data_IF_926336523366
#
_entry.id   IF_926336523366
#
_cell.length_a   1.000
_cell.length_b   1.000
_cell.length_c   1.000
_cell.angle_alpha   90.00
_cell.angle_beta   90.00
_cell.angle_gamma   90.00
#
_symmetry.space_group_name_H-M   'P 1'
#
loop_
_entity.id
_entity.type
_entity.pdbx_description
1 polymer ?
#
# COMPACT_ATOMS: atom_id res chain seq x y z
N UNK A 1 6.11 -7.51 -22.02
CA UNK A 1 5.44 -7.63 -23.49
C UNK A 1 4.06 -6.08 -23.77
N UNK A 2 3.67 -5.74 -24.69
CA UNK A 2 3.11 -5.05 -24.93
C UNK A 2 2.00 -4.69 -24.15
N UNK A 3 0.94 -5.15 -23.50
CA UNK A 3 0.50 -5.56 -22.78
C UNK A 3 0.68 -4.81 -21.18
N UNK A 4 1.86 -5.22 -20.95
CA UNK A 4 2.52 -4.09 -19.70
C UNK A 4 2.62 -2.87 -19.98
N UNK A 5 3.43 -2.72 -21.11
CA UNK A 5 3.61 -1.42 -20.68
C UNK A 5 2.38 -0.33 -21.03
N UNK A 6 0.77 -0.90 -21.80
CA UNK A 6 0.23 -0.34 -21.64
C UNK A 6 -0.20 0.16 -20.48
N UNK A 7 -0.16 -0.85 -19.46
CA UNK A 7 -0.41 -0.56 -18.24
C UNK A 7 0.54 0.29 -17.46
N UNK A 8 1.84 0.25 -17.49
CA UNK A 8 2.51 0.72 -17.11
C UNK A 8 2.52 2.07 -18.05
N UNK A 9 2.43 2.80 -18.48
CA UNK A 9 1.52 4.20 -19.60
C UNK A 9 0.75 4.89 -18.48
N UNK A 10 -0.31 3.78 -18.37
CA UNK A 10 -1.59 3.46 -17.70
C UNK A 10 -1.32 4.94 -16.31
N UNK A 11 -0.16 3.66 -15.37
CA UNK A 11 0.03 3.86 -14.32
C UNK A 11 1.28 5.50 -13.63
N UNK A 12 1.68 5.90 -15.04
CA UNK A 12 2.73 6.51 -15.27
C UNK A 12 4.31 5.79 -14.90
N UNK A 13 4.53 4.79 -14.93
CA UNK A 13 5.68 4.52 -14.92
C UNK A 13 6.85 3.66 -15.68
N UNK A 14 7.35 2.62 -15.69
CA UNK A 14 8.25 1.94 -16.54
C UNK A 14 7.70 0.31 -16.63
N UNK A 15 7.62 -0.08 -17.66
CA UNK A 15 7.11 -1.09 -17.69
C UNK A 15 7.63 -2.50 -17.12
N UNK A 16 8.82 -2.29 -16.80
CA UNK A 16 9.15 -3.42 -15.92
C UNK A 16 9.23 -3.37 -14.28
N UNK A 17 8.37 -2.50 -14.21
CA UNK A 17 7.68 -1.89 -12.35
C UNK A 17 6.43 -2.82 -12.36
N UNK A 18 6.34 -3.00 -13.41
CA UNK A 18 4.46 -3.58 -13.29
C UNK A 18 4.66 -5.60 -13.57
N UNK A 19 3.86 -5.58 -12.75
CA UNK A 19 3.81 -7.38 -12.61
C UNK A 19 2.01 -7.84 -12.29
N UNK A 20 2.14 -9.11 -12.77
CA UNK A 20 0.95 -9.51 -12.95
C UNK A 20 0.82 -10.50 -12.05
N UNK A 21 -0.51 -10.72 -11.36
CA UNK A 21 -0.74 -11.31 -10.50
C UNK A 21 -2.24 -12.14 -10.75
N UNK A 22 -2.23 -13.37 -10.28
CA UNK A 22 -3.70 -14.20 -10.60
C UNK A 22 -4.90 -13.20 -10.35
N UNK A 23 -5.01 -12.27 -9.31
CA UNK A 23 -5.59 -11.43 -8.83
C UNK A 23 -5.33 -10.72 -7.84
N UNK A 24 -7.15 -9.94 -7.55
CA UNK A 24 -6.55 -8.52 -6.44
C UNK A 24 -5.94 -9.23 -4.73
N UNK A 25 -6.88 -10.31 -4.61
CA UNK A 25 -5.92 -10.94 -2.98
C UNK A 25 -4.96 -11.18 -3.07
N UNK A 26 -4.59 -12.24 -4.51
CA UNK A 26 -3.01 -12.46 -4.61
C UNK A 26 -2.01 -11.29 -5.03
N UNK A 27 -2.41 -9.79 -5.50
CA UNK A 27 -1.67 -9.12 -5.39
C UNK A 27 -1.55 -8.51 -4.16
N UNK A 28 -2.80 -7.80 -3.29
CA UNK A 28 -2.04 -7.53 -1.85
C UNK A 28 -1.81 -8.27 -0.90
N UNK A 29 -1.90 -9.66 -0.81
CA UNK A 29 -0.92 -10.62 -0.49
C UNK A 29 0.40 -10.92 -1.17
N UNK A 30 0.84 -10.49 -2.24
CA UNK A 30 2.51 -10.42 -2.58
C UNK A 30 2.88 -9.14 -1.98
N UNK A 31 2.26 -7.96 -2.12
CA UNK A 31 2.91 -6.42 -1.86
C UNK A 31 2.79 -6.79 -0.35
N UNK A 32 2.12 -7.99 0.88
CA UNK A 32 2.52 -7.52 2.11
C UNK A 32 3.89 -8.52 2.14
N UNK A 33 3.96 -9.61 1.67
CA UNK A 33 4.83 -10.29 1.86
C UNK A 33 5.99 -9.97 1.38
N UNK A 34 5.93 -9.33 -0.18
CA UNK A 34 7.15 -8.19 0.11
C UNK A 34 7.72 -7.47 1.23
N UNK A 35 6.90 -6.61 1.74
CA UNK A 35 7.46 -5.73 2.79
C UNK A 35 8.02 -6.17 3.34
N UNK A 36 6.97 -7.31 4.25
CA UNK A 36 7.57 -8.36 5.04
C UNK A 36 9.39 -8.97 4.67
N UNK A 37 9.57 -9.59 3.68
CA UNK A 37 10.88 -9.75 3.21
C UNK A 37 11.93 -8.87 3.44
N UNK A 38 11.67 -7.52 2.52
CA UNK A 38 12.54 -6.42 2.25
C UNK A 38 12.85 -6.31 3.41
N UNK A 39 12.00 -5.58 4.60
CA UNK A 39 12.04 -5.36 5.97
C UNK A 39 12.55 -6.43 7.04
N UNK A 40 13.12 -7.42 6.61
CA UNK A 40 12.95 -8.58 7.87
C UNK A 40 13.93 -8.14 8.44
N UNK A 41 15.47 -7.54 7.97
CA UNK A 41 16.19 -7.24 9.51
C UNK A 41 16.01 -5.78 10.05
N UNK A 42 14.86 -5.17 9.42
CA UNK A 42 14.78 -3.74 10.33
C UNK A 42 13.73 -3.86 11.70
N UNK A 43 12.73 -4.79 11.22
CA UNK A 43 11.25 -5.00 12.05
C UNK A 43 10.45 -5.82 11.95
N UNK A 44 9.92 -5.73 13.08
CA UNK A 44 8.15 -6.59 12.46
C UNK A 44 6.96 -5.71 12.97
N UNK A 45 7.28 -4.76 12.82
CA UNK A 45 5.91 -3.74 12.98
C UNK A 45 5.20 -3.44 11.39
N UNK A 46 3.72 -3.49 11.65
CA UNK A 46 3.07 -3.15 10.20
C UNK A 46 2.03 -2.12 10.74
N UNK A 47 1.84 -1.05 9.76
CA UNK A 47 0.60 -0.08 10.11
C UNK A 47 -0.30 -0.41 9.25
N UNK A 48 -1.42 -0.58 9.14
CA UNK A 48 -2.51 -0.83 7.81
C UNK A 48 -3.91 -0.02 8.61
N UNK A 49 -4.73 -0.09 8.10
CA UNK A 49 -6.38 0.63 8.46
C UNK A 49 -7.34 -0.47 8.65
N UNK A 50 -8.59 -0.47 9.83
CA UNK A 50 -9.09 -0.75 10.56
C UNK A 50 -10.14 -1.10 8.51
N UNK A 51 -10.08 -0.63 7.67
CA UNK A 51 -10.65 -0.25 6.45
C UNK A 51 -10.54 -1.11 5.09
N UNK A 52 -9.39 -1.93 5.65
CA UNK A 52 -8.91 -2.46 4.11
C UNK A 52 -9.95 -3.48 3.72
N UNK A 53 -9.54 -3.82 2.58
CA UNK A 53 -10.12 -4.84 2.04
C UNK A 53 -9.50 -6.57 3.19
N UNK A 54 -10.36 -7.31 2.96
CA UNK A 54 -9.98 -8.50 3.59
C UNK A 54 -8.37 -9.60 2.99
N UNK A 55 -8.66 -8.87 1.79
CA UNK A 55 -7.14 -8.95 1.67
C UNK A 55 -5.51 -8.82 1.51
N UNK A 56 -5.67 -7.62 2.40
CA UNK A 56 -4.75 -7.13 3.01
C UNK A 56 -4.94 -7.53 4.80
N UNK A 57 -6.25 -7.37 4.99
CA UNK A 57 -6.53 -7.57 6.54
C UNK A 57 -5.65 -9.20 7.14
N UNK A 58 -6.38 -10.56 6.24
CA UNK A 58 -6.31 -11.56 6.25
C UNK A 58 -4.27 -11.70 6.74
N UNK A 59 -3.43 -11.51 5.52
CA UNK A 59 -2.32 -11.44 5.95
C UNK A 59 -1.47 -11.18 6.96
N UNK A 60 -2.04 -9.75 7.57
CA UNK A 60 -1.77 -9.11 8.26
C UNK A 60 -2.00 -9.38 9.80
N UNK A 61 -3.45 -10.14 9.69
CA UNK A 61 -3.73 -11.36 11.03
C UNK A 61 -2.77 -12.68 10.95
N UNK A 62 -2.39 -12.91 9.77
CA UNK A 62 -1.72 -14.40 10.05
C UNK A 62 -0.20 -13.82 10.33
N UNK A 63 0.86 -12.82 10.12
CA UNK A 63 1.37 -12.32 10.32
C UNK A 63 1.56 -11.94 12.02
N UNK A 64 0.67 -11.21 12.48
CA UNK A 64 0.59 -11.25 14.04
C UNK A 64 0.72 -12.62 15.08
N UNK A 65 -0.22 -13.60 14.34
CA UNK A 65 0.28 -14.82 15.05
C UNK A 65 1.70 -15.57 14.80
N UNK A 66 2.58 -14.85 13.70
CA UNK A 66 4.05 -15.33 13.71
C UNK A 66 4.52 -14.21 14.48
N UNK A 67 4.30 -13.22 15.56
CA UNK A 67 4.56 -12.49 16.19
C UNK A 67 5.33 -11.03 15.72
N UNK A 68 4.45 -10.55 14.80
CA UNK A 68 4.52 -9.14 14.20
C UNK A 68 3.44 -8.48 14.78
N UNK A 69 3.73 -7.47 15.07
CA UNK A 69 3.10 -6.47 15.87
C UNK A 69 2.16 -5.53 14.53
N UNK A 70 0.72 -5.50 14.80
CA UNK A 70 -0.12 -4.35 13.44
C UNK A 70 -0.96 -3.68 14.11
N UNK A 71 -0.51 -2.26 13.46
CA UNK A 71 -1.45 -1.14 14.22
C UNK A 71 -2.64 -0.87 12.82
N UNK A 72 -3.46 -1.09 13.37
CA UNK A 72 -4.54 -1.12 12.56
C UNK A 72 -5.54 0.49 13.17
N UNK A 73 -5.37 1.73 12.01
CA UNK A 73 -5.94 3.14 12.21
C UNK A 73 -7.50 2.97 11.83
N UNK A 74 -8.00 3.60 13.04
CA UNK A 74 -9.35 4.02 12.51
C UNK A 74 -9.29 5.26 11.86
N UNK A 75 -10.49 5.07 10.80
CA UNK A 75 -11.30 6.74 10.09
C UNK A 75 -11.79 6.98 11.35
N UNK A 76 -12.04 8.60 11.10
CA UNK A 76 -12.98 9.48 11.81
C UNK A 76 -14.30 9.63 11.36
N UNK A 77 -15.14 10.94 11.36
CA UNK A 77 -16.45 10.42 11.86
C UNK A 77 -16.74 11.06 9.78
N UNK A 78 -15.79 11.25 9.43
CA UNK A 78 -15.55 11.46 7.79
C UNK A 78 -15.20 10.17 7.15
N UNK A 79 -15.32 9.50 7.57
CA UNK A 79 -14.74 7.34 6.98
C UNK A 79 -13.14 8.17 6.73
N UNK A 80 -12.35 8.86 6.89
CA UNK A 80 -11.13 8.88 6.38
C UNK A 80 -10.38 9.20 7.99
N UNK A 81 -9.64 7.80 7.21
CA UNK A 81 -7.74 7.74 8.48
C UNK A 81 -7.19 9.05 8.65
N UNK A 82 -6.78 10.01 9.56
CA UNK A 82 -6.20 10.87 9.61
C UNK A 82 -4.83 10.69 9.71
N UNK A 83 -3.92 11.40 9.38
CA UNK A 83 -2.11 11.13 8.86
C UNK A 83 -1.85 11.38 10.02
N UNK A 84 -2.25 12.77 11.29
CA UNK A 84 -1.85 12.69 12.54
C UNK A 84 -1.56 10.97 13.16
N UNK A 85 -2.46 10.56 12.70
CA UNK A 85 -2.50 9.05 13.59
C UNK A 85 -2.03 8.29 13.38
N UNK A 86 -0.99 8.24 11.74
CA UNK A 86 -0.17 7.04 11.40
C UNK A 86 1.19 7.42 11.78
N UNK A 87 1.37 9.37 12.26
CA UNK A 87 2.64 9.81 12.57
C UNK A 87 2.27 8.98 14.13
N UNK A 88 1.76 9.43 15.12
CA UNK A 88 2.00 8.84 16.21
C UNK A 88 2.10 7.50 16.14
N UNK A 89 1.69 6.40 15.06
CA UNK A 89 2.15 5.27 15.06
C UNK A 89 2.86 4.63 14.61
N UNK A 90 3.88 5.49 13.89
CA UNK A 90 5.02 5.49 12.96
C UNK A 90 6.33 4.98 14.42
N UNK A 91 6.94 3.90 13.84
CA UNK A 91 7.46 3.47 14.68
C UNK A 91 9.68 3.30 13.66
N UNK A 92 10.48 3.42 14.35
CA UNK A 92 11.44 3.19 13.23
C UNK A 92 12.21 1.33 13.36
N UNK A 93 11.32 0.57 14.04
CA UNK A 93 10.57 -0.80 13.12
C UNK A 93 9.58 -0.72 11.92
N UNK A 94 8.58 0.06 11.55
CA UNK A 94 7.71 -0.70 10.75
C UNK A 94 8.26 -0.75 9.55
N UNK A 95 8.02 -1.90 8.94
CA UNK A 95 8.47 -1.87 8.07
C UNK A 95 7.47 -2.20 6.44
N UNK A 96 5.94 -1.74 6.88
CA UNK A 96 5.13 -1.97 6.02
C UNK A 96 4.20 -0.64 6.34
N UNK A 97 3.44 0.45 5.77
CA UNK A 97 2.34 0.85 5.87
C UNK A 97 1.35 0.53 4.91
N UNK A 98 0.44 0.14 4.66
CA UNK A 98 -0.70 -0.13 3.93
C UNK A 98 -2.08 0.31 4.20
N UNK A 99 -2.08 1.16 3.28
CA UNK A 99 -3.65 2.34 3.41
C UNK A 99 -4.51 1.97 2.01
N UNK A 100 -5.69 1.50 2.08
CA UNK A 100 -6.14 1.65 0.65
C UNK A 100 -6.41 3.40 -0.35
N UNK A 101 -6.93 3.59 -1.13
CA UNK A 101 -6.77 4.55 -2.21
C UNK A 101 -8.24 5.04 -1.36
N UNK A 102 -9.47 4.52 -1.99
CA UNK A 102 -10.53 4.95 -1.55
C UNK A 102 -11.74 3.75 -0.80
N UNK A 103 -12.54 3.96 0.48
CA UNK A 103 -13.19 3.48 0.70
C UNK A 103 -14.22 2.76 0.02
N UNK A 104 -14.75 1.34 -0.49
CA UNK A 104 -15.51 0.61 -1.24
C UNK A 104 -16.84 0.98 -0.30
N UNK A 105 -16.99 1.33 1.05
CA UNK A 105 -18.45 1.52 1.55
C UNK A 105 -19.21 3.28 1.32
N UNK A 106 -17.73 3.99 2.09
CA UNK A 106 -17.92 5.31 2.15
C UNK A 106 -17.64 6.24 0.73
N UNK A 107 -16.97 5.78 0.02
CA UNK A 107 -16.35 6.30 -1.07
C UNK A 107 -14.77 7.70 -0.25
N UNK A 108 -14.84 7.51 0.22
CA UNK A 108 -14.02 8.33 0.97
C UNK A 108 -12.58 8.42 0.53
N UNK A 109 -11.67 9.22 0.25
CA UNK A 109 -10.66 9.24 -0.29
C UNK A 109 -9.36 9.26 0.85
N UNK A 110 -8.73 8.31 1.01
CA UNK A 110 -7.78 7.80 2.29
C UNK A 110 -6.75 8.85 1.83
N UNK A 111 -5.77 10.03 3.29
CA UNK A 111 -4.45 10.38 3.32
C UNK A 111 -3.24 9.85 2.42
N UNK A 112 -2.89 9.15 1.14
CA UNK A 112 -2.10 8.47 0.52
C UNK A 112 -0.81 8.99 0.25
N UNK A 113 -1.35 9.82 -0.32
CA UNK A 113 -0.11 10.85 -0.96
C UNK A 113 0.27 11.73 1.01
N UNK A 114 -0.28 12.32 1.61
CA UNK A 114 0.44 12.68 2.70
C UNK A 114 0.90 11.80 3.36
N UNK A 115 0.40 10.25 3.24
CA UNK A 115 1.36 9.51 4.11
C UNK A 115 2.71 8.73 3.71
N UNK A 116 2.50 9.39 2.35
CA UNK A 116 4.17 9.55 1.66
C UNK A 116 4.73 10.35 1.80
N UNK A 117 4.59 11.43 1.98
CA UNK A 117 5.14 13.09 2.36
C UNK A 117 5.46 12.99 3.99
N UNK A 118 4.65 11.95 4.51
CA UNK A 118 5.03 11.71 5.81
C UNK A 118 6.06 10.44 6.28
N UNK A 119 6.18 9.50 5.40
CA UNK A 119 7.28 8.84 5.81
C UNK A 119 8.29 8.90 4.63
N UNK A 120 8.62 10.45 3.88
CA UNK A 120 9.87 10.65 3.46
C UNK A 120 10.23 11.79 4.70
N UNK A 121 9.39 12.51 5.13
CA UNK A 121 9.90 13.96 5.92
C UNK A 121 10.54 12.71 7.57
N UNK A 122 10.07 11.73 8.17
CA UNK A 122 10.74 11.22 8.91
C UNK A 122 11.81 9.86 8.40
N UNK A 123 11.96 10.11 7.01
CA UNK A 123 13.25 9.30 6.66
C UNK A 123 13.16 7.84 7.14
N UNK A 124 11.60 7.52 6.83
CA UNK A 124 11.14 5.83 7.81
C UNK A 124 11.47 4.76 6.32
N UNK A 125 11.66 4.19 6.25
CA UNK A 125 12.73 2.67 5.55
C UNK A 125 11.10 1.53 5.51
N UNK A 126 10.07 2.06 5.98
CA UNK A 126 8.72 1.40 5.60
C UNK A 126 8.33 1.28 4.36
N UNK A 127 8.02 0.54 3.55
CA UNK A 127 7.29 0.54 2.12
C UNK A 127 6.06 0.94 2.16
N UNK A 128 5.47 1.91 1.30
CA UNK A 128 3.98 2.20 1.01
C UNK A 128 3.31 1.65 0.44
N UNK A 129 2.73 0.74 0.71
CA UNK A 129 1.67 0.22 -0.61
C UNK A 129 0.00 0.84 -0.56
N UNK A 130 -0.22 0.95 -1.11
CA UNK A 130 -1.86 0.79 -1.45
C UNK A 130 -2.80 0.35 -2.41
N UNK A 131 -4.13 -0.21 -1.69
CA UNK A 131 -4.73 -1.06 -2.71
C UNK A 131 -5.93 0.10 -3.40
N UNK A 132 -5.86 0.50 -4.47
CA UNK A 132 -6.13 1.27 -5.35
C UNK A 132 -7.56 1.22 -6.16
N UNK A 133 -7.70 -1.00 -6.24
CA UNK A 133 -9.14 -1.14 -6.98
C UNK A 133 -9.77 -0.54 -6.73
N UNK A 134 -10.54 0.40 -6.23
CA UNK A 134 -11.90 1.04 -6.21
C UNK A 134 -11.64 2.28 -6.72
N UNK A 135 -10.32 3.10 -6.91
CA UNK A 135 -10.15 4.83 -6.99
C UNK A 135 -9.46 4.44 -8.72
N UNK A 136 -8.82 3.82 -8.84
CA UNK A 136 -7.75 3.38 -9.99
C UNK A 136 -8.81 4.46 -11.34
N UNK A 137 -9.87 3.94 -11.69
CA UNK A 137 -10.37 4.48 -13.06
C UNK A 137 -11.40 5.98 -12.61
N UNK A 138 -11.19 5.85 -11.03
CA UNK A 138 -12.71 6.94 -10.61
C UNK A 138 -11.83 8.53 -10.31
N UNK A 139 -10.65 8.06 -9.91
CA UNK A 139 -9.83 9.48 -9.64
C UNK A 139 -8.90 9.81 -10.22
N UNK A 140 -8.41 10.99 -11.26
CA UNK A 140 -7.22 11.05 -11.59
C UNK A 140 -6.14 11.33 -10.80
N UNK A 141 -5.52 10.55 -11.09
CA UNK A 141 -4.29 10.55 -9.96
C UNK A 141 -3.20 9.13 -10.90
N UNK A 142 -1.50 10.00 -10.29
CA UNK A 142 -0.43 9.01 -10.97
C UNK A 142 0.23 8.33 -10.07
N UNK A 143 0.55 6.85 -10.02
CA UNK A 143 1.36 6.33 -8.95
C UNK A 143 2.05 7.27 -8.26
N UNK A 144 3.30 7.72 -9.32
CA UNK A 144 4.24 8.25 -8.82
C UNK A 144 3.68 9.75 -7.86
N UNK A 145 2.47 10.33 -8.70
CA UNK A 145 2.01 11.45 -8.00
C UNK A 145 1.53 11.33 -6.39
N UNK A 146 1.10 9.89 -6.52
CA UNK A 146 0.68 9.20 -4.82
C UNK A 146 2.44 9.05 -3.91
N UNK A 147 3.29 9.04 -4.62
CA UNK A 147 4.32 8.81 -3.52
C UNK A 147 4.60 7.46 -3.44
N UNK A 148 3.69 6.40 -3.75
CA UNK A 148 3.93 5.35 -3.44
C UNK A 148 4.77 4.38 -3.76
N UNK A 149 5.07 3.27 -2.90
CA UNK A 149 6.33 1.91 -3.19
C UNK A 149 5.48 1.18 -4.39
N UNK A 150 4.83 0.46 -3.86
CA UNK A 150 3.79 -0.42 -4.06
C UNK A 150 2.28 -0.35 -4.62
N UNK A 151 1.85 -0.22 -5.65
CA UNK A 151 0.48 -0.21 -6.15
C UNK A 151 -0.48 -1.56 -6.36
N UNK A 152 -1.41 -1.57 -6.09
CA UNK A 152 -2.30 -2.83 -6.09
C UNK A 152 -3.31 -2.24 -7.03
N UNK A 153 -3.89 -2.59 -8.44
CA UNK A 153 -5.01 -2.14 -9.05
C UNK A 153 -5.64 -3.23 -9.66
N UNK A 154 -7.04 -2.68 -10.07
CA UNK A 154 -7.83 -3.50 -10.10
C UNK A 154 -7.51 -5.02 -10.80
N UNK A 155 -8.05 -6.13 -10.44
CA UNK A 155 -7.96 -7.61 -10.50
C UNK A 155 -6.89 -8.39 -10.96
N UNK A 156 -5.77 -7.86 -11.25
CA UNK A 156 -4.53 -8.88 -11.87
C UNK A 156 -3.05 -7.99 -11.87
N UNK A 157 -3.28 -6.81 -11.49
CA UNK A 157 -1.76 -6.10 -11.75
C UNK A 157 -1.53 -5.76 -10.42
N UNK A 158 0.09 -5.50 -10.70
CA UNK A 158 0.95 -4.76 -9.01
C UNK A 158 1.63 -4.16 -10.04
N UNK A 159 1.90 -2.74 -9.07
CA UNK A 159 3.51 -1.72 -9.65
C UNK A 159 3.83 -1.96 -8.43
N UNK A 160 5.18 -1.68 -8.64
CA UNK A 160 6.36 -1.15 -7.95
C UNK A 160 6.42 0.15 -8.66
N UNK A 161 6.84 1.13 -7.47
CA UNK A 161 7.28 2.52 -7.50
C UNK A 161 8.48 2.89 -6.64
N UNK A 162 9.33 3.96 -7.40
CA UNK A 162 10.56 4.67 -7.21
C UNK A 162 11.76 3.24 -6.78
N UNK A 163 11.67 2.56 -8.24
CA UNK A 163 12.54 1.53 -8.36
C UNK A 163 12.99 0.80 -6.99
N UNK A 164 11.87 0.48 -6.06
CA UNK A 164 12.26 -0.09 -5.02
C UNK A 164 12.61 -2.00 -5.71
N UNK A 165 12.68 -2.06 -6.98
CA UNK A 165 13.79 -3.14 -7.65
C UNK A 165 13.89 -4.18 -7.18
N UNK A 166 13.66 -4.57 -5.77
CA UNK A 166 13.13 -5.70 -5.88
C UNK A 166 12.06 -6.43 -5.67
N UNK A 167 11.52 -6.23 -6.81
CA UNK A 167 10.67 -6.99 -8.04
C UNK A 167 10.94 -8.18 -8.69
#
# INVERSE_FOLDING_TARGET
GEHREQVARALGCQGEEVYFTSGGTEGDNWAVALAVHLGRHKGRHIITTAIEHAAVLQPCKELERQGYEVTYLHPDASGRVRVEDLEAALRPDTVLVSMMLVNNETGALQPVAQAAQLLRRKQSAALLHTDAVQGFLKIPFTPKGLGVDVLTISGHKIGAMKGSGAL
#
